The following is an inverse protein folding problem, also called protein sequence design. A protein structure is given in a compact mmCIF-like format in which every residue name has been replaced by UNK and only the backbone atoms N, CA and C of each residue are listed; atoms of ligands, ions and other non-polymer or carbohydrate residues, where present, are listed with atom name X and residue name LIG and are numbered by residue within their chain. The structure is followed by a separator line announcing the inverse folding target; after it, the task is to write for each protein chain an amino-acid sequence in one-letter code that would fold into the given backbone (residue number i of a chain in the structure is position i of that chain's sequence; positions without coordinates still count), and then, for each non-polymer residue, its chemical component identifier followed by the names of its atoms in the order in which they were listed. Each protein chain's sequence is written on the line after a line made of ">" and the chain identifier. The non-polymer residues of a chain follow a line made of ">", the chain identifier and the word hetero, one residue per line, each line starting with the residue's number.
data_IF_917616338733
#
_entry.id   IF_917616338733
#
_cell.length_a   1.000
_cell.length_b   1.000
_cell.length_c   1.000
_cell.angle_alpha   90.00
_cell.angle_beta   90.00
_cell.angle_gamma   90.00
#
_symmetry.space_group_name_H-M   'P 1'
#
loop_
_entity.id
_entity.type
_entity.pdbx_description
1 polymer ?
#
# COMPACT_ATOMS: atom_id res chain seq x y z
N UNK A 1 12.28 12.79 9.90
CA UNK A 1 11.40 12.34 8.99
C UNK A 1 11.72 12.93 7.43
N UNK A 2 10.98 12.31 6.78
CA UNK A 2 11.06 12.43 5.31
C UNK A 2 9.87 12.82 4.60
N UNK A 3 10.03 14.27 4.22
CA UNK A 3 8.43 14.80 3.19
C UNK A 3 8.51 14.42 1.80
N UNK A 4 7.38 14.23 1.32
CA UNK A 4 7.54 13.98 -0.10
C UNK A 4 5.79 14.78 -0.04
N UNK A 5 5.95 15.58 -1.20
CA UNK A 5 5.03 16.41 -2.20
C UNK A 5 4.36 15.76 -2.65
N UNK A 6 3.00 15.66 -2.83
CA UNK A 6 2.25 14.83 -3.85
C UNK A 6 1.01 16.01 -4.57
N UNK A 7 1.20 15.69 -5.71
CA UNK A 7 -0.25 17.22 -6.53
C UNK A 7 -1.62 15.93 -6.32
N UNK A 8 -2.52 16.34 -6.59
CA UNK A 8 -3.78 14.96 -6.54
C UNK A 8 -4.07 13.68 -7.81
N UNK A 9 -2.83 14.20 -8.95
CA UNK A 9 -2.86 12.72 -9.77
C UNK A 9 -2.00 12.69 -9.56
N UNK A 10 -0.57 12.27 -8.69
CA UNK A 10 0.52 11.84 -8.20
C UNK A 10 -0.21 10.87 -7.20
N UNK A 11 -0.88 11.72 -6.07
CA UNK A 11 -1.79 11.17 -5.23
C UNK A 11 -2.94 9.93 -5.35
N UNK A 12 -3.21 9.96 -6.46
CA UNK A 12 -4.46 8.89 -6.89
C UNK A 12 -3.74 8.05 -8.11
N UNK A 13 -2.53 8.23 -8.47
CA UNK A 13 -1.72 7.26 -9.48
C UNK A 13 -1.28 6.74 -8.34
N UNK A 14 -0.73 7.17 -7.36
CA UNK A 14 0.10 6.32 -5.92
C UNK A 14 -0.61 5.36 -5.33
N UNK A 15 -2.00 6.14 -5.02
CA UNK A 15 -2.78 4.96 -4.15
C UNK A 15 -3.51 3.97 -5.34
N UNK A 16 -3.53 3.90 -6.95
CA UNK A 16 -4.22 2.85 -7.51
C UNK A 16 -2.76 2.04 -7.97
N UNK A 17 -1.60 2.36 -7.66
CA UNK A 17 -0.55 1.58 -7.82
C UNK A 17 -0.21 0.85 -6.22
N UNK A 18 -0.74 1.48 -5.30
CA UNK A 18 -0.90 0.62 -3.98
C UNK A 18 -1.73 -0.27 -3.57
N UNK A 19 -3.19 0.01 -4.55
CA UNK A 19 -4.35 -0.90 -4.22
C UNK A 19 -3.45 -2.00 -5.27
N UNK A 20 -3.47 -1.74 -6.63
CA UNK A 20 -3.22 -3.34 -7.40
C UNK A 20 -2.06 -3.83 -6.86
N UNK A 21 -1.08 -3.43 -5.90
CA UNK A 21 -0.18 -3.91 -5.32
C UNK A 21 -0.26 -5.09 -3.84
N UNK A 22 -1.31 -4.60 -3.46
CA UNK A 22 -2.20 -5.14 -2.65
C UNK A 22 -2.65 -6.04 -2.62
N UNK A 23 -3.22 -6.26 -4.01
CA UNK A 23 -4.15 -7.39 -4.47
C UNK A 23 -3.11 -8.49 -4.93
N UNK A 24 -2.11 -8.25 -5.51
CA UNK A 24 -1.16 -9.42 -6.01
C UNK A 24 -0.55 -10.21 -4.89
N UNK A 25 0.06 -9.08 -3.81
CA UNK A 25 0.57 -9.58 -2.50
C UNK A 25 -0.26 -10.32 -1.89
N UNK A 26 -1.78 -10.30 -1.42
CA UNK A 26 -2.57 -10.94 -1.00
C UNK A 26 -2.40 -12.58 -1.92
N UNK A 27 -2.64 -12.23 -2.87
CA UNK A 27 -2.35 -13.72 -3.95
C UNK A 27 -0.94 -14.42 -3.28
N UNK A 28 0.16 -14.34 -3.19
CA UNK A 28 1.46 -14.43 -2.51
C UNK A 28 1.21 -14.82 -1.57
N UNK A 29 0.91 -13.81 -0.74
CA UNK A 29 0.57 -14.92 0.71
C UNK A 29 -0.45 -16.05 1.01
N UNK A 30 -1.06 -15.99 0.32
CA UNK A 30 -2.15 -17.55 0.01
C UNK A 30 -1.45 -18.02 -0.04
N UNK A 31 -0.15 -18.26 -1.54
CA UNK A 31 0.32 -18.78 -2.53
C UNK A 31 1.39 -19.17 -1.39
N UNK A 32 2.45 -18.61 -0.12
CA UNK A 32 3.08 -19.34 0.68
C UNK A 32 3.00 -20.08 1.73
N UNK A 33 3.78 -21.05 1.91
CA UNK A 33 3.63 -21.93 3.01
C UNK A 33 4.68 -21.41 4.05
N UNK A 34 5.81 -21.58 3.69
CA UNK A 34 7.04 -20.60 4.46
C UNK A 34 6.24 -19.71 5.58
N UNK A 35 6.23 -20.00 6.86
CA UNK A 35 6.13 -19.27 7.49
C UNK A 35 6.54 -18.13 7.45
N UNK A 36 7.91 -18.00 7.63
CA UNK A 36 8.52 -17.06 8.10
C UNK A 36 8.46 -16.00 7.19
N UNK A 37 8.61 -16.36 5.65
CA UNK A 37 8.44 -15.53 4.24
C UNK A 37 6.93 -15.24 3.85
N UNK A 38 5.86 -15.67 4.70
CA UNK A 38 4.49 -15.65 5.13
C UNK A 38 4.34 -14.51 5.85
N UNK A 39 5.13 -13.93 7.18
CA UNK A 39 4.97 -12.98 7.88
C UNK A 39 5.85 -12.16 7.38
N UNK A 40 6.87 -11.55 6.75
CA UNK A 40 7.49 -10.58 6.29
C UNK A 40 6.49 -10.06 5.10
N UNK A 41 5.42 -11.18 4.41
CA UNK A 41 4.21 -10.65 3.26
C UNK A 41 3.12 -10.01 3.76
N UNK A 42 2.81 -10.23 4.99
CA UNK A 42 1.79 -10.05 5.85
C UNK A 42 2.77 -8.51 6.59
N UNK A 43 3.94 -8.70 7.01
CA UNK A 43 4.27 -7.00 7.45
C UNK A 43 4.34 -5.87 6.31
N UNK A 44 4.81 -6.33 4.61
CA UNK A 44 4.03 -5.48 3.92
C UNK A 44 2.79 -5.02 3.80
N UNK A 45 2.11 -5.98 3.77
CA UNK A 45 0.49 -5.49 3.90
C UNK A 45 -0.14 -5.15 4.82
N UNK A 46 0.45 -5.30 5.66
CA UNK A 46 0.18 -4.02 7.08
C UNK A 46 0.47 -2.50 6.80
N UNK A 47 1.47 -2.52 6.16
CA UNK A 47 2.22 -1.25 5.71
C UNK A 47 1.47 -0.24 4.77
N UNK A 48 1.18 -1.24 3.56
CA UNK A 48 0.71 -0.60 2.33
C UNK A 48 -0.82 -0.25 2.99
N UNK A 49 -1.24 -1.01 3.86
CA UNK A 49 -2.94 -0.49 4.40
C UNK A 49 -2.48 0.56 4.89
N UNK A 50 -2.10 1.11 6.41
CA UNK A 50 -1.70 2.18 6.67
C UNK A 50 -1.44 3.22 6.03
N UNK A 51 -0.59 3.05 5.07
CA UNK A 51 0.00 3.77 4.16
C UNK A 51 -1.14 4.33 2.68
N UNK A 52 -1.73 3.98 2.47
CA UNK A 52 -3.42 3.78 1.64
C UNK A 52 -4.25 4.71 2.87
N UNK A 53 -4.30 4.42 4.11
CA UNK A 53 -5.45 4.77 4.93
C UNK A 53 -4.75 6.63 4.63
N UNK A 54 -3.38 6.64 5.10
CA UNK A 54 -3.16 8.20 5.28
C UNK A 54 -3.07 8.99 3.77
N UNK A 55 -2.96 8.32 2.97
CA UNK A 55 -3.00 9.05 1.53
C UNK A 55 -4.72 9.38 1.60
N UNK A 56 -5.84 8.15 1.86
CA UNK A 56 -7.04 8.77 1.64
C UNK A 56 -7.75 9.80 2.55
N UNK A 57 -7.20 10.29 3.94
CA UNK A 57 -7.08 11.27 4.69
C UNK A 57 -6.44 12.77 3.59
N UNK A 58 -6.29 12.79 2.91
CA UNK A 58 -5.45 13.94 2.13
C UNK A 58 -6.58 14.36 1.55
N UNK A 59 -7.37 16.11 2.00
CA UNK A 59 -8.35 16.82 0.80
C UNK A 59 -7.90 17.11 -0.16
N UNK A 60 -8.60 16.87 -1.08
CA UNK A 60 -8.14 17.06 -2.38
C UNK A 60 -8.96 18.06 -2.48
N UNK A 61 -8.48 19.40 -2.71
CA UNK A 61 -8.87 20.66 -3.21
C UNK A 61 -9.99 20.34 -4.22
N UNK A 62 -10.99 21.24 -4.14
CA UNK A 62 -11.95 21.13 -5.46
C UNK A 62 -11.61 22.65 -5.76
#
# INVERSE_FOLDING_TARGET
>A
MVQVELNPDQATMLQKILESYLSDLRVEIAGTDLKEFREALKEEERFIKEFLRRLENIPVPH
#
